data_IF_125317521947
#
_entry.id   IF_125317521947
#
_cell.length_a   1.000
_cell.length_b   1.000
_cell.length_c   1.000
_cell.angle_alpha   90.00
_cell.angle_beta   90.00
_cell.angle_gamma   90.00
#
_symmetry.space_group_name_H-M   'P 1'
#
loop_
_entity.id
_entity.type
_entity.pdbx_description
1 polymer ?
#
# COMPACT_ATOMS: atom_id res chain seq x y z
N UNK A 1 -5.50 25.37 -5.76
CA UNK A 1 -5.81 24.84 -5.67
C UNK A 1 -5.75 23.89 -5.49
N UNK A 2 -5.62 23.66 -5.52
CA UNK A 2 -5.40 23.04 -5.07
C UNK A 2 -4.80 22.62 -4.55
N UNK A 3 -5.23 21.89 -4.54
CA UNK A 3 -4.90 21.30 -3.86
C UNK A 3 -4.83 19.78 -4.20
N UNK A 4 -3.84 19.57 -4.56
CA UNK A 4 -4.08 18.21 -4.38
C UNK A 4 -4.44 18.02 -3.31
N UNK A 5 -5.36 17.31 -3.04
CA UNK A 5 -5.78 17.32 -2.45
C UNK A 5 -5.71 15.48 -1.14
N UNK A 6 -5.69 15.33 -0.65
CA UNK A 6 -5.91 14.26 0.37
C UNK A 6 -7.22 13.58 0.49
N UNK A 7 -7.58 12.31 0.22
CA UNK A 7 -8.61 12.12 0.21
C UNK A 7 -8.64 10.74 1.61
N UNK A 8 -9.40 10.74 2.35
CA UNK A 8 -9.48 10.12 3.72
C UNK A 8 -9.99 8.95 3.23
N UNK A 9 -9.41 7.91 3.25
CA UNK A 9 -10.36 6.59 3.46
C UNK A 9 -10.25 5.73 3.80
N UNK A 10 -11.04 4.49 4.26
CA UNK A 10 -10.18 3.53 5.30
C UNK A 10 -10.62 2.12 4.60
N UNK A 11 -9.89 0.79 5.09
CA UNK A 11 -10.30 -0.32 4.72
C UNK A 11 -9.46 -0.93 5.65
N UNK A 12 -9.81 -2.48 5.50
CA UNK A 12 -9.35 -3.55 7.01
C UNK A 12 -8.34 -4.30 6.29
N UNK A 13 -7.12 -4.35 6.63
CA UNK A 13 -6.15 -5.44 6.38
C UNK A 13 -5.99 -6.52 7.36
N UNK A 14 -5.80 -7.70 6.87
CA UNK A 14 -5.28 -8.93 7.77
C UNK A 14 -4.49 -8.04 9.04
N UNK A 15 -4.75 -8.54 10.21
CA UNK A 15 -3.65 -8.08 11.44
C UNK A 15 -2.58 -8.51 11.60
N UNK A 16 -2.47 -9.78 10.94
CA UNK A 16 -0.64 -10.23 11.01
C UNK A 16 0.29 -9.13 9.95
N UNK A 17 -0.52 -9.39 9.41
CA UNK A 17 -0.01 -8.34 7.97
C UNK A 17 0.00 -7.03 8.48
N UNK A 18 -0.51 -6.40 8.95
CA UNK A 18 -0.28 -4.41 9.28
C UNK A 18 0.22 -4.79 10.68
N UNK A 19 0.48 -5.14 11.50
CA UNK A 19 1.25 -5.56 12.75
C UNK A 19 2.53 -5.76 11.65
N UNK A 20 2.76 -6.82 11.38
CA UNK A 20 4.38 -6.93 10.90
C UNK A 20 5.24 -5.60 9.89
N UNK A 21 4.37 -5.63 9.13
CA UNK A 21 4.09 -3.71 8.22
C UNK A 21 4.67 -2.84 9.33
N UNK A 22 4.02 -2.80 9.87
CA UNK A 22 4.36 -1.41 11.30
C UNK A 22 5.65 -1.73 11.86
N UNK A 23 6.40 -2.52 12.46
CA UNK A 23 7.27 -3.10 12.49
C UNK A 23 8.62 -2.77 11.66
N UNK A 24 8.39 -2.72 9.90
CA UNK A 24 8.61 -2.82 9.00
C UNK A 24 9.14 -1.30 8.75
N UNK A 25 7.96 -0.17 9.11
CA UNK A 25 7.86 0.77 8.54
C UNK A 25 9.07 1.97 10.11
N UNK A 26 8.52 0.95 11.19
CA UNK A 26 9.92 2.08 11.65
C UNK A 26 11.11 1.62 11.69
N UNK A 27 11.45 0.33 11.10
CA UNK A 27 12.98 0.35 10.71
C UNK A 27 13.54 0.50 10.09
N UNK A 28 12.05 1.01 8.64
CA UNK A 28 12.59 1.71 6.80
C UNK A 28 12.33 3.23 6.68
N UNK A 29 11.54 3.43 8.33
CA UNK A 29 11.05 4.97 8.33
C UNK A 29 10.29 5.20 7.22
N UNK A 30 9.20 4.28 6.47
CA UNK A 30 8.24 4.08 6.02
C UNK A 30 6.87 4.49 6.39
N UNK A 31 5.75 4.74 5.92
CA UNK A 31 4.29 4.82 6.12
C UNK A 31 2.99 4.15 4.93
N UNK A 32 2.52 3.97 5.90
CA UNK A 32 1.19 3.15 5.06
C UNK A 32 0.60 4.21 4.54
N UNK A 33 0.57 5.22 4.84
CA UNK A 33 0.17 6.64 3.11
C UNK A 33 1.05 6.30 1.71
N UNK A 34 2.48 6.23 2.60
CA UNK A 34 3.21 6.21 1.33
C UNK A 34 3.22 4.91 0.37
N UNK A 35 2.93 4.16 1.43
CA UNK A 35 2.79 2.77 0.54
C UNK A 35 1.34 2.54 -0.32
N UNK A 36 0.04 3.55 0.12
CA UNK A 36 -0.67 3.10 -0.63
C UNK A 36 -0.30 4.37 -1.38
N UNK A 37 0.26 5.48 -1.63
CA UNK A 37 0.26 6.58 -2.59
C UNK A 37 0.98 5.90 -3.34
N UNK A 38 2.14 5.44 -3.42
CA UNK A 38 3.22 4.65 -4.25
C UNK A 38 1.77 3.39 -5.19
N UNK A 39 2.00 2.78 -4.29
CA UNK A 39 1.24 1.45 -4.74
C UNK A 39 0.12 1.81 -5.62
N UNK A 40 -0.67 2.68 -5.76
CA UNK A 40 -2.02 3.35 -6.44
C UNK A 40 -1.10 3.91 -7.82
N UNK A 41 -0.14 4.32 -7.68
CA UNK A 41 0.59 5.16 -8.66
C UNK A 41 0.82 3.80 -9.27
N UNK A 42 1.78 3.09 -8.96
CA UNK A 42 2.28 1.90 -9.48
C UNK A 42 1.13 1.16 -10.14
N UNK A 43 0.01 0.84 -10.01
CA UNK A 43 -1.11 0.19 -10.16
C UNK A 43 -1.62 1.02 -11.56
N UNK A 44 -1.74 2.19 -11.67
CA UNK A 44 -2.07 2.82 -12.83
C UNK A 44 -1.19 3.27 -13.95
N UNK A 45 0.26 2.69 -13.62
CA UNK A 45 0.94 3.44 -14.77
C UNK A 45 2.11 2.19 -15.14
N UNK A 46 2.06 0.81 -14.30
CA UNK A 46 2.94 0.35 -14.31
C UNK A 46 2.32 -1.20 -14.47
N UNK A 47 2.45 -1.36 -15.74
CA UNK A 47 1.39 -2.64 -16.05
C UNK A 47 2.01 -4.39 -15.61
N UNK A 48 3.37 -4.49 -15.53
CA UNK A 48 3.87 -5.14 -14.42
C UNK A 48 3.71 -5.20 -13.25
N UNK A 49 3.14 -4.22 -12.55
CA UNK A 49 3.41 -4.43 -11.20
C UNK A 49 1.62 -4.74 -11.21
N UNK A 50 0.80 -3.87 -11.95
CA UNK A 50 -0.38 -4.16 -11.89
C UNK A 50 -1.37 -5.79 -11.86
N UNK A 51 -0.70 -6.35 -12.89
CA UNK A 51 -1.07 -7.64 -13.26
C UNK A 51 -0.35 -8.60 -11.98
N UNK A 52 1.10 -8.12 -11.32
CA UNK A 52 1.67 -9.10 -10.62
C UNK A 52 0.35 -8.86 -9.27
N UNK A 53 0.20 -7.65 -8.50
CA UNK A 53 -0.79 -7.16 -7.58
C UNK A 53 -2.42 -7.97 -7.90
N UNK A 54 -2.58 -8.12 -9.13
CA UNK A 54 -4.09 -8.88 -9.10
C UNK A 54 -4.00 -9.88 -9.30
N UNK A 55 -2.95 -10.57 -9.37
CA UNK A 55 -3.41 -12.01 -9.57
C UNK A 55 -2.36 -12.46 -8.05
N UNK A 56 -2.04 -11.43 -7.23
CA UNK A 56 -1.24 -11.86 -5.59
C UNK A 56 -2.16 -12.40 -4.82
N UNK A 57 -2.49 -13.46 -4.73
CA UNK A 57 -3.36 -13.95 -3.57
C UNK A 57 -3.08 -14.77 -2.44
N UNK A 58 -2.01 -15.16 -2.35
CA UNK A 58 -1.38 -15.76 -0.98
C UNK A 58 -1.06 -15.12 -0.41
N UNK A 59 -1.73 -14.77 1.05
CA UNK A 59 -1.38 -13.40 1.96
C UNK A 59 -0.71 -14.23 2.64
N UNK A 60 -0.34 -15.33 3.60
CA UNK A 60 0.13 -16.12 4.49
C UNK A 60 1.62 -15.55 4.51
N UNK A 61 2.36 -15.19 5.86
CA UNK A 61 3.11 -14.69 5.63
C UNK A 61 4.57 -15.86 6.19
#
# INVERSE_FOLDING_TARGET
MAKKDMTLTSVKIKSDLFETFKIECVKRKFSFQKLADRAIHLYLTDEDFRKQITSHNDLEL
#
